data_IF_276122928775
#
_entry.id   IF_276122928775
#
_cell.length_a   1.000
_cell.length_b   1.000
_cell.length_c   1.000
_cell.angle_alpha   90.00
_cell.angle_beta   90.00
_cell.angle_gamma   90.00
#
_symmetry.space_group_name_H-M   'P 1'
#
loop_
_entity.id
_entity.type
_entity.pdbx_description
1 polymer ?
#
# COMPACT_ATOMS: atom_id res chain seq x y z
N UNK A 1 13.47 10.34 4.66
CA UNK A 1 14.23 9.53 4.03
C UNK A 1 13.15 8.48 2.86
N UNK A 2 11.62 8.13 3.91
CA UNK A 2 11.16 7.68 3.37
C UNK A 2 10.14 7.68 1.40
N UNK A 3 10.91 9.62 1.60
CA UNK A 3 10.14 10.02 0.19
C UNK A 3 11.10 9.20 -1.10
N UNK A 4 12.63 9.24 -0.73
CA UNK A 4 13.91 8.50 -1.35
C UNK A 4 13.44 7.44 -2.08
N UNK A 5 13.12 6.27 -0.83
CA UNK A 5 13.20 5.03 -1.14
C UNK A 5 12.03 4.41 -2.05
N UNK A 6 10.55 5.52 -1.78
CA UNK A 6 9.20 4.86 -3.09
C UNK A 6 9.77 5.82 -4.41
N UNK A 7 10.29 6.69 -4.33
CA UNK A 7 10.99 7.42 -5.30
C UNK A 7 11.78 6.58 -6.49
N UNK A 8 12.35 5.97 -5.53
CA UNK A 8 13.76 5.05 -6.64
C UNK A 8 13.15 3.89 -7.16
N UNK A 9 11.99 2.84 -6.29
CA UNK A 9 11.33 1.87 -6.54
C UNK A 9 10.65 1.83 -7.44
N UNK A 10 9.67 3.37 -7.73
CA UNK A 10 8.62 3.61 -8.72
C UNK A 10 8.86 4.18 -10.33
N UNK A 11 10.42 4.38 -10.42
CA UNK A 11 10.61 5.03 -11.60
C UNK A 11 10.61 3.53 -13.07
N UNK A 12 10.94 2.43 -12.28
CA UNK A 12 11.12 1.24 -13.37
C UNK A 12 10.30 0.36 -13.16
N UNK A 13 9.13 0.35 -12.88
CA UNK A 13 8.41 -1.42 -12.76
C UNK A 13 6.84 -1.76 -13.09
N UNK A 14 5.92 -0.87 -13.79
CA UNK A 14 4.87 -0.86 -14.22
C UNK A 14 4.64 -0.14 -15.27
N UNK A 15 4.65 1.37 -15.39
CA UNK A 15 4.25 2.64 -16.62
C UNK A 15 4.72 3.67 -16.05
N UNK A 16 5.73 3.97 -17.06
CA UNK A 16 6.18 5.38 -16.86
C UNK A 16 5.38 6.59 -16.71
N UNK A 17 4.54 6.25 -17.07
CA UNK A 17 3.17 7.46 -16.81
C UNK A 17 2.91 7.70 -15.43
N UNK A 18 3.48 6.62 -14.57
CA UNK A 18 2.54 6.80 -13.33
C UNK A 18 3.86 7.07 -12.62
N UNK A 19 4.11 8.24 -11.84
CA UNK A 19 5.54 8.64 -11.27
C UNK A 19 4.86 9.14 -9.70
N UNK A 20 3.67 9.10 -9.31
CA UNK A 20 3.43 9.51 -7.91
C UNK A 20 2.02 8.94 -7.92
N UNK A 21 1.71 9.26 -6.49
CA UNK A 21 0.24 9.17 -6.14
C UNK A 21 -0.01 9.68 -4.80
N UNK A 22 -0.74 9.21 -4.31
CA UNK A 22 -1.06 9.32 -2.65
C UNK A 22 -0.85 8.61 -1.37
N UNK A 23 -0.58 8.73 -0.73
CA UNK A 23 0.16 8.42 1.06
C UNK A 23 -1.22 8.40 1.65
N UNK A 24 -1.18 7.44 2.36
CA UNK A 24 -2.61 7.66 4.15
C UNK A 24 -1.55 6.82 4.66
N UNK A 25 -1.48 7.49 5.98
CA UNK A 25 -1.57 6.60 7.41
C UNK A 25 -2.91 6.81 8.30
N UNK A 26 -3.20 5.90 9.03
CA UNK A 26 -4.29 5.89 9.92
C UNK A 26 -3.98 5.35 11.01
N UNK A 27 -4.43 5.43 12.21
CA UNK A 27 -4.00 4.97 13.90
C UNK A 27 -5.18 4.03 13.53
N UNK A 28 -4.24 2.88 14.00
CA UNK A 28 -5.32 1.48 14.09
C UNK A 28 -6.11 1.44 15.44
N UNK A 29 -5.91 2.37 16.61
CA UNK A 29 -6.48 2.47 17.64
C UNK A 29 -8.03 3.31 17.56
N UNK A 30 -7.66 4.00 16.89
CA UNK A 30 -8.54 5.50 17.10
C UNK A 30 -9.22 5.47 15.56
N UNK A 31 -9.06 5.05 14.50
CA UNK A 31 -9.23 5.00 13.16
C UNK A 31 -9.30 6.15 12.79
N UNK A 32 -8.62 7.11 13.24
CA UNK A 32 -8.21 8.50 12.76
C UNK A 32 -6.78 8.22 11.64
N UNK A 33 -7.51 9.40 10.19
CA UNK A 33 -5.85 9.59 9.36
C UNK A 33 -5.20 10.73 9.81
N UNK A 34 -4.22 10.09 9.93
CA UNK A 34 -3.04 10.88 10.92
C UNK A 34 -2.28 11.81 9.72
N UNK A 35 -2.19 11.16 8.23
CA UNK A 35 -1.69 12.11 7.63
C UNK A 35 -2.12 11.35 6.09
N UNK A 36 -2.35 12.33 4.93
CA UNK A 36 -2.08 12.18 4.13
C UNK A 36 -1.35 13.04 2.78
N UNK A 37 -0.87 12.74 2.19
CA UNK A 37 0.31 13.51 1.42
C UNK A 37 0.56 12.64 0.18
N UNK A 38 1.45 13.79 -0.75
CA UNK A 38 1.11 13.67 -2.15
C UNK A 38 2.82 12.87 -2.20
N UNK A 39 2.89 11.95 -3.12
CA UNK A 39 4.52 11.46 -2.96
C UNK A 39 4.27 11.21 -4.66
N UNK A 40 5.80 11.51 -4.96
CA UNK A 40 6.14 11.87 -6.18
C UNK A 40 5.44 13.06 -7.42
N UNK A 41 5.19 12.82 -8.07
CA UNK A 41 4.51 13.43 -9.43
C UNK A 41 2.70 13.30 -9.46
N UNK A 42 2.22 13.98 -9.69
CA UNK A 42 0.49 13.71 -9.57
C UNK A 42 -0.02 14.62 -10.11
N UNK A 43 -0.76 14.81 -11.42
CA UNK A 43 -1.66 15.63 -12.16
C UNK A 43 -2.72 15.94 -10.88
N UNK A 44 -3.13 17.19 -11.37
CA UNK A 44 -4.50 17.40 -10.14
C UNK A 44 -5.62 16.98 -10.52
N UNK A 45 -6.14 16.12 -11.68
CA UNK A 45 -7.22 15.53 -11.96
C UNK A 45 -6.91 14.40 -11.35
N UNK A 46 -5.94 13.67 -11.02
CA UNK A 46 -5.48 12.32 -10.77
C UNK A 46 -5.15 12.87 -9.04
N UNK A 47 -4.91 13.42 -8.48
CA UNK A 47 -4.68 13.84 -7.18
C UNK A 47 -5.82 13.21 -6.45
N UNK A 48 -7.18 13.82 -6.84
CA UNK A 48 -8.21 13.84 -6.05
C UNK A 48 -8.49 12.77 -5.79
N UNK A 49 -8.39 12.13 -7.09
CA UNK A 49 -8.95 10.51 -6.98
C UNK A 49 -8.22 9.64 -6.37
N UNK A 50 -6.62 9.96 -6.28
CA UNK A 50 -5.63 8.84 -5.33
C UNK A 50 -5.86 9.14 -4.53
N UNK A 51 -6.03 10.16 -3.81
CA UNK A 51 -6.43 10.57 -2.20
C UNK A 51 -7.50 9.71 -1.45
N UNK A 52 -8.85 10.05 -2.31
CA UNK A 52 -9.80 9.46 -2.31
C UNK A 52 -9.65 7.86 -1.98
N UNK A 53 -9.41 7.14 -2.90
CA UNK A 53 -8.86 6.06 -3.02
C UNK A 53 -8.09 5.40 -1.92
N UNK A 54 -6.80 6.18 -1.24
CA UNK A 54 -5.87 6.12 -0.33
C UNK A 54 -6.65 6.13 0.55
N UNK A 55 -8.03 7.09 0.85
CA UNK A 55 -8.41 7.11 2.51
C UNK A 55 -9.40 6.08 2.45
N UNK A 56 -9.92 5.61 1.26
CA UNK A 56 -11.30 4.69 1.10
C UNK A 56 -10.51 3.50 1.67
N UNK A 57 -9.45 2.93 0.95
CA UNK A 57 -8.74 1.91 0.98
C UNK A 57 -8.07 1.60 3.15
N UNK A 58 -7.78 2.90 3.66
CA UNK A 58 -7.40 2.51 5.06
C UNK A 58 -8.61 2.31 5.63
N UNK A 59 -9.81 3.19 5.50
CA UNK A 59 -11.27 3.14 6.43
C UNK A 59 -11.69 1.53 5.95
N UNK A 60 -11.68 1.44 4.62
CA UNK A 60 -12.21 0.01 4.65
C UNK A 60 -11.02 -1.51 5.29
N UNK A 61 -10.08 -1.19 5.64
CA UNK A 61 -9.24 -1.93 5.67
C UNK A 61 -9.51 -2.01 7.72
N UNK A 62 -9.33 -1.19 8.09
CA UNK A 62 -9.71 -0.50 9.87
C UNK A 62 -10.88 -1.25 10.03
N UNK A 63 -12.22 -0.71 9.11
CA UNK A 63 -13.81 -1.88 9.29
C UNK A 63 -13.73 -3.30 9.38
N UNK A 64 -12.94 -3.65 8.80
CA UNK A 64 -13.07 -5.07 8.03
C UNK A 64 -12.19 -5.77 9.39
N UNK A 65 -10.75 -4.95 9.54
CA UNK A 65 -9.71 -5.39 11.10
C UNK A 65 -10.49 -5.52 12.25
N UNK A 66 -11.30 -4.67 12.76
CA UNK A 66 -11.73 -4.19 14.01
C UNK A 66 -13.31 -4.70 14.11
N UNK A 67 -13.88 -4.97 13.03
CA UNK A 67 -15.20 -5.27 13.07
C UNK A 67 -16.00 -6.52 12.55
N UNK A 68 -14.99 -7.80 11.84
CA UNK A 68 -15.13 -8.86 11.04
C UNK A 68 -15.04 -10.06 11.71
N UNK A 69 -15.83 -10.91 11.88
CA UNK A 69 -15.20 -12.33 12.45
C UNK A 69 -14.20 -12.97 11.62
N UNK A 70 -13.83 -12.42 10.46
CA UNK A 70 -12.73 -12.66 9.51
C UNK A 70 -11.70 -11.65 9.56
N UNK A 71 -11.17 -11.15 10.11
CA UNK A 71 -10.09 -9.72 10.05
C UNK A 71 -9.50 -9.78 9.22
N UNK A 72 -9.27 -8.63 8.18
CA UNK A 72 -8.11 -8.20 6.83
C UNK A 72 -7.58 -7.67 7.74
N UNK A 73 -5.94 -8.09 6.73
CA UNK A 73 -4.65 -7.54 6.91
C UNK A 73 -4.20 -7.24 5.61
N UNK A 74 -4.88 -7.12 4.69
CA UNK A 74 -4.50 -6.34 3.66
C UNK A 74 -5.68 -5.83 2.67
N UNK A 75 -6.02 -5.10 1.84
CA UNK A 75 -7.23 -4.47 1.32
C UNK A 75 -7.67 -5.06 0.27
N UNK A 76 -6.10 -5.72 -0.11
CA UNK A 76 -6.35 -6.83 -1.05
C UNK A 76 -7.49 -8.37 -0.88
N UNK A 77 -7.47 -8.23 0.03
CA UNK A 77 -8.49 -9.30 0.46
C UNK A 77 -9.84 -9.35 0.36
N UNK A 78 -10.60 -7.78 0.07
CA UNK A 78 -11.46 -7.05 -0.08
C UNK A 78 -11.68 -6.28 -1.26
N UNK A 79 -10.47 -6.66 -2.04
CA UNK A 79 -10.79 -6.01 -3.47
C UNK A 79 -11.87 -6.71 -4.10
N UNK A 80 -12.59 -5.42 -4.99
CA UNK A 80 -13.90 -5.97 -6.22
C UNK A 80 -13.78 -4.56 -6.92
N UNK A 81 -13.27 -4.77 -8.03
CA UNK A 81 -12.99 -3.57 -9.04
C UNK A 81 -14.41 -3.71 -9.91
N UNK A 82 -15.53 -4.36 -9.56
CA UNK A 82 -16.73 -3.70 -10.04
C UNK A 82 -17.08 -2.56 -8.84
N UNK A 83 -16.58 -2.44 -7.74
CA UNK A 83 -17.58 -1.61 -6.88
C UNK A 83 -15.92 -0.26 -6.69
N UNK A 84 -14.86 -0.36 -7.58
CA UNK A 84 -13.82 0.41 -7.41
C UNK A 84 -13.22 0.36 -6.09
N UNK A 85 -12.84 -1.08 -5.26
CA UNK A 85 -11.93 -1.10 -4.42
C UNK A 85 -10.82 -2.07 -4.59
N UNK A 86 -9.91 -1.26 -4.61
CA UNK A 86 -8.36 -1.85 -4.95
C UNK A 86 -7.66 -1.85 -3.44
N UNK A 87 -6.76 -3.13 -3.61
CA UNK A 87 -5.59 -3.35 -2.86
C UNK A 87 -4.34 -2.35 -2.59
N UNK A 88 -3.60 -2.32 -1.99
CA UNK A 88 -2.35 -1.43 -1.76
C UNK A 88 -2.70 -0.81 -0.32
N UNK A 89 -3.11 -1.38 0.12
CA UNK A 89 -3.16 -0.93 2.26
C UNK A 89 -2.97 -2.44 2.88
N UNK A 90 -1.98 -1.94 3.91
CA UNK A 90 -1.36 -2.99 4.60
C UNK A 90 -1.59 -3.06 6.51
N UNK A 91 -1.97 -4.00 6.89
CA UNK A 91 -2.19 -3.47 8.54
C UNK A 91 -0.79 -3.72 9.12
N UNK A 92 -0.58 -2.60 9.69
CA UNK A 92 1.11 -2.81 10.87
C UNK A 92 0.34 -2.83 12.36
N UNK A 93 1.38 -2.89 13.02
CA UNK A 93 0.77 -3.48 14.58
C UNK A 93 0.31 -2.44 15.22
N UNK A 94 0.65 -0.59 14.52
CA UNK A 94 -0.17 0.35 15.23
C UNK A 94 -0.91 1.17 14.29
N UNK A 95 -0.93 1.39 12.81
CA UNK A 95 -0.97 1.85 11.99
C UNK A 95 -1.25 1.28 10.60
N UNK A 96 -1.99 1.48 10.08
CA UNK A 96 -2.55 1.35 7.77
C UNK A 96 -1.85 1.98 7.78
N UNK A 97 -1.39 1.29 6.51
CA UNK A 97 -0.63 2.19 5.89
C UNK A 97 -1.27 1.69 4.16
N UNK A 98 -1.61 2.94 3.65
CA UNK A 98 -2.11 2.83 2.65
C UNK A 98 -1.54 3.84 1.23
N UNK A 99 -1.70 3.47 0.15
CA UNK A 99 -1.03 4.00 -1.17
C UNK A 99 -1.88 3.91 -2.40
N UNK A 100 -2.06 5.10 -3.00
CA UNK A 100 -2.96 5.03 -4.44
C UNK A 100 -2.47 5.70 -5.53
N UNK A 101 -1.19 5.53 -6.34
CA UNK A 101 -0.78 5.76 -7.60
C UNK A 101 -0.37 4.82 -8.40
N UNK A 102 0.02 3.12 -8.24
CA UNK A 102 1.26 2.32 -9.04
C UNK A 102 0.13 1.39 -9.37
N UNK A 103 0.41 0.19 -9.80
CA UNK A 103 -0.52 -1.02 -10.44
C UNK A 103 -0.29 -1.54 -8.55
N UNK A 104 -2.03 -2.29 -8.08
CA UNK A 104 -2.19 -2.59 -6.80
C UNK A 104 -1.12 -3.14 -5.99
N UNK A 105 -0.71 -4.13 -6.79
CA UNK A 105 0.84 -4.93 -5.95
C UNK A 105 1.95 -3.89 -5.92
N UNK A 106 2.71 -2.90 -6.37
CA UNK A 106 3.33 -2.14 -6.34
C UNK A 106 2.65 -1.61 -5.04
N UNK A 107 1.85 -0.62 -4.99
CA UNK A 107 1.25 -0.09 -3.54
C UNK A 107 1.49 -0.70 -2.84
N UNK A 108 1.30 -2.08 -2.51
CA UNK A 108 1.19 -2.48 -1.26
C UNK A 108 2.20 -3.50 -1.07
N UNK A 109 3.35 -3.50 -1.94
CA UNK A 109 4.30 -3.74 -1.57
C UNK A 109 5.40 -2.31 -1.19
N UNK A 110 5.18 -1.52 -1.55
CA UNK A 110 5.55 0.07 -0.95
C UNK A 110 5.09 0.26 0.44
N UNK A 111 3.59 -0.19 0.54
CA UNK A 111 3.68 0.13 2.28
C UNK A 111 4.12 -1.27 3.26
N UNK A 112 4.10 -2.48 2.43
CA UNK A 112 4.66 -3.23 3.37
C UNK A 112 6.09 -2.98 3.93
N UNK A 113 6.97 -2.40 2.65
CA UNK A 113 8.11 -2.16 2.92
C UNK A 113 7.86 -0.87 3.86
N UNK A 114 7.74 -0.01 3.36
CA UNK A 114 6.86 1.17 4.69
C UNK A 114 7.07 0.69 6.19
N UNK A 115 6.01 0.14 6.18
CA UNK A 115 6.20 -0.57 7.53
C UNK A 115 6.82 -1.29 8.44
N UNK A 116 7.55 -1.99 7.22
CA UNK A 116 9.27 -3.08 7.84
C UNK A 116 9.65 -1.76 8.60
N UNK A 117 9.98 -0.85 7.50
CA UNK A 117 10.98 0.68 7.71
C UNK A 117 10.79 1.36 9.31
N UNK A 118 9.40 1.24 9.32
CA UNK A 118 8.91 2.33 10.27
C UNK A 118 9.16 1.29 11.69
N UNK A 119 9.58 -0.08 11.91
CA UNK A 119 9.46 -0.99 12.69
C UNK A 119 7.91 -0.78 13.14
N UNK A 120 7.01 -1.17 12.43
CA UNK A 120 5.67 -1.12 12.92
C UNK A 120 4.69 -2.71 12.21
N UNK A 121 6.00 -3.24 11.89
CA UNK A 121 5.76 -4.48 11.10
C UNK A 121 6.85 -5.57 11.08
N UNK A 122 6.92 -7.13 12.14
CA UNK A 122 7.69 -7.72 11.62
C UNK A 122 7.55 -8.32 10.45
N UNK A 123 8.90 -8.59 10.03
CA UNK A 123 9.32 -9.29 8.40
C UNK A 123 8.08 -10.63 8.05
N UNK A 124 8.11 -11.49 8.99
CA UNK A 124 7.23 -12.49 9.05
C UNK A 124 5.59 -12.05 9.17
N UNK A 125 5.30 -11.19 9.28
CA UNK A 125 3.86 -10.67 9.13
C UNK A 125 3.76 -10.14 7.83
N UNK A 126 4.79 -8.97 7.44
CA UNK A 126 5.11 -9.12 6.07
C UNK A 126 4.82 -10.15 5.07
N UNK A 127 5.46 -11.01 5.34
CA UNK A 127 5.80 -12.77 4.41
C UNK A 127 4.15 -12.57 4.35
N UNK A 128 3.43 -12.89 4.99
CA UNK A 128 2.14 -13.42 5.26
C UNK A 128 1.34 -12.61 4.35
N UNK A 129 1.36 -11.09 4.72
CA UNK A 129 0.49 -10.15 3.72
C UNK A 129 0.92 -10.14 2.34
N UNK A 130 1.99 -10.69 2.03
CA UNK A 130 2.71 -11.02 0.35
C UNK A 130 2.43 -12.39 0.13
N UNK A 131 1.64 -13.09 0.68
CA UNK A 131 1.11 -14.71 0.06
C UNK A 131 0.21 -14.20 0.07
N UNK A 132 -0.99 -13.54 0.88
CA UNK A 132 -1.86 -13.17 0.96
C UNK A 132 -2.20 -12.53 -1.40
N UNK A 133 -1.19 -11.70 -1.12
CA UNK A 133 -1.35 -11.26 -2.42
C UNK A 133 -1.07 -11.84 -3.25
N UNK A 134 0.30 -12.93 -3.44
CA UNK A 134 0.90 -13.67 -4.39
C UNK A 134 -0.34 -14.72 -4.99
N UNK A 135 -1.53 -14.94 -4.76
CA UNK A 135 -2.14 -15.60 -5.79
C UNK A 135 -2.21 -15.38 -6.86
N UNK A 136 -1.75 -14.33 -7.32
CA UNK A 136 -1.64 -13.81 -8.96
C UNK A 136 -0.12 -14.08 -9.02
N UNK A 137 0.18 -14.95 -10.24
CA UNK A 137 1.17 -14.67 -11.05
C UNK A 137 1.75 -13.27 -11.29
N UNK A 138 2.87 -12.50 -10.54
CA UNK A 138 3.71 -11.51 -10.61
C UNK A 138 4.21 -11.34 -12.34
N UNK A 139 4.02 -10.11 -12.48
CA UNK A 139 4.57 -10.15 -14.01
C UNK A 139 6.18 -9.76 -13.92
N UNK A 140 6.96 -9.94 -14.65
CA UNK A 140 8.67 -10.07 -14.58
C UNK A 140 9.15 -8.33 -14.11
N UNK A 141 7.91 -7.54 -14.03
CA UNK A 141 8.41 -6.27 -13.73
C UNK A 141 8.11 -5.84 -12.23
N UNK A 142 7.17 -6.83 -11.69
CA UNK A 142 6.68 -6.83 -10.09
C UNK A 142 7.19 -7.58 -9.79
N UNK A 143 7.84 -8.34 -10.51
CA UNK A 143 9.04 -9.33 -9.49
C UNK A 143 10.05 -8.59 -8.98
N UNK A 144 10.72 -8.07 -9.44
CA UNK A 144 11.58 -7.27 -9.84
C UNK A 144 11.77 -6.04 -9.12
N UNK A 145 10.46 -5.25 -9.02
CA UNK A 145 9.92 -4.00 -8.12
C UNK A 145 9.79 -5.01 -6.30
N UNK A 146 9.33 -6.06 -6.50
CA UNK A 146 9.59 -6.65 -5.14
C UNK A 146 10.82 -6.58 -4.21
N UNK A 147 11.92 -7.24 -5.05
CA UNK A 147 13.02 -7.63 -4.85
C UNK A 147 14.04 -6.20 -4.52
N UNK A 148 13.90 -5.48 -5.63
CA UNK A 148 14.38 -4.25 -5.22
C UNK A 148 14.30 -3.60 -4.01
N UNK A 149 12.48 -3.24 -3.53
CA UNK A 149 12.19 -2.75 -2.29
C UNK A 149 12.44 -3.25 -0.97
N UNK A 150 12.69 -5.47 -1.11
CA UNK A 150 13.33 -6.20 0.07
C UNK A 150 14.62 -5.99 0.35
N UNK A 151 15.41 -5.43 -0.77
CA UNK A 151 17.07 -4.75 -0.80
C UNK A 151 16.87 -3.86 -0.05
N UNK A 152 15.85 -3.26 0.28
CA UNK A 152 16.49 -1.70 0.50
C UNK A 152 15.96 -1.89 2.21
N UNK A 153 15.35 -3.26 2.24
CA UNK A 153 15.12 -3.10 4.38
C UNK A 153 15.43 -4.18 4.79
N UNK A 154 16.81 -5.02 4.20
CA UNK A 154 17.96 -5.75 5.19
C UNK A 154 18.90 -5.14 5.17
#
# INVERSE_FOLDING_TARGET
MVGQAIGLATRSLADPTKTGGYFCLMDLQTGAILTTTIIGSVTPEKAIRYKWLAEEKALRLFRLHTLSDSPHISSYQSKDEKEDKWGGSVLGNRFIYSFSGFPQIIDEIAMLATALNFGDMPLDRAQEIMLISKAQTLTADEARARDAILQITV
#
